data_IF_930998684880
#
_entry.id   IF_930998684880
#
_cell.length_a   1.000
_cell.length_b   1.000
_cell.length_c   1.000
_cell.angle_alpha   90.00
_cell.angle_beta   90.00
_cell.angle_gamma   90.00
#
_symmetry.space_group_name_H-M   'P 1'
#
loop_
_entity.id
_entity.type
_entity.pdbx_description
1 polymer ?
#
# COMPACT_ATOMS: atom_id res chain seq x y z
N UNK A 1 1.05 14.12 5.84
CA UNK A 1 2.25 14.38 5.49
C UNK A 1 2.86 13.20 4.45
N UNK A 2 3.47 13.65 3.61
CA UNK A 2 3.90 13.80 2.16
C UNK A 2 5.15 12.80 2.43
N UNK A 3 4.52 11.28 2.61
CA UNK A 3 5.82 10.32 2.40
C UNK A 3 7.18 10.63 1.27
N UNK A 4 8.16 11.44 1.63
CA UNK A 4 8.98 12.26 0.82
C UNK A 4 10.24 11.18 -0.34
N UNK A 5 10.08 10.00 0.32
CA UNK A 5 10.69 8.69 0.21
C UNK A 5 9.78 7.47 -0.70
N UNK A 6 9.29 7.45 -1.69
CA UNK A 6 8.66 6.48 -2.52
C UNK A 6 9.50 5.96 -2.40
N UNK A 7 8.70 4.54 -2.33
CA UNK A 7 10.18 2.84 -2.19
C UNK A 7 9.82 2.43 -3.65
N UNK A 8 11.04 1.95 -3.75
CA UNK A 8 11.19 0.94 -5.01
C UNK A 8 10.07 0.53 -5.31
N UNK A 9 9.24 -0.59 -5.21
CA UNK A 9 8.25 -1.02 -5.22
C UNK A 9 6.94 -0.24 -5.98
N UNK A 10 6.92 0.90 -4.77
CA UNK A 10 5.70 2.01 -5.24
C UNK A 10 6.14 2.79 -6.64
N UNK A 11 7.42 2.63 -6.57
CA UNK A 11 8.15 3.64 -8.05
C UNK A 11 7.86 2.49 -8.83
N UNK A 12 7.67 1.37 -9.34
CA UNK A 12 8.03 0.35 -10.53
C UNK A 12 6.17 0.11 -10.55
N UNK A 13 5.50 -0.05 -9.35
CA UNK A 13 4.30 -0.58 -9.66
C UNK A 13 3.46 0.66 -10.30
N UNK A 14 4.06 2.02 -9.68
CA UNK A 14 3.40 3.23 -10.67
C UNK A 14 4.10 3.48 -12.13
N UNK A 15 5.07 3.47 -12.28
CA UNK A 15 5.48 3.63 -13.59
C UNK A 15 5.17 2.52 -14.59
N UNK A 16 4.54 0.86 -13.81
CA UNK A 16 4.27 0.12 -14.88
C UNK A 16 2.69 -0.12 -14.82
N UNK A 17 2.18 0.59 -13.95
CA UNK A 17 0.39 0.37 -13.73
C UNK A 17 0.00 0.20 -14.98
N UNK A 18 -0.35 0.95 -16.05
CA UNK A 18 -0.76 0.03 -17.61
C UNK A 18 -0.63 -0.85 -17.95
N UNK A 19 0.77 -1.37 -18.16
CA UNK A 19 1.57 -2.42 -18.68
C UNK A 19 1.18 -3.56 -18.02
N UNK A 20 0.89 -3.49 -16.36
CA UNK A 20 0.23 -4.63 -15.62
C UNK A 20 -1.28 -5.12 -15.84
N UNK A 21 -2.06 -3.18 -15.87
CA UNK A 21 -3.41 -4.00 -16.09
C UNK A 21 -3.86 -4.18 -17.34
N UNK A 22 -3.55 -4.31 -18.71
CA UNK A 22 -3.65 -4.10 -19.99
C UNK A 22 -3.17 -5.40 -20.55
N UNK A 23 -1.43 -5.15 -20.01
CA UNK A 23 -0.26 -6.55 -21.21
C UNK A 23 -0.57 -7.75 -20.36
N UNK A 24 -0.71 -7.49 -18.84
CA UNK A 24 -0.63 -8.85 -17.84
C UNK A 24 -1.63 -9.73 -17.58
N UNK A 25 -2.59 -8.79 -17.40
CA UNK A 25 -4.29 -9.05 -17.28
C UNK A 25 -3.92 -9.76 -15.57
N UNK A 26 -3.72 -9.36 -14.99
CA UNK A 26 -3.38 -9.97 -13.27
C UNK A 26 -5.06 -10.00 -13.10
N UNK A 27 -5.24 -10.73 -11.88
CA UNK A 27 -6.18 -11.03 -10.95
C UNK A 27 -6.57 -9.61 -10.40
N UNK A 28 -7.90 -9.80 -10.25
CA UNK A 28 -8.20 -8.63 -9.44
C UNK A 28 -7.46 -8.33 -7.90
N UNK A 29 -7.22 -9.35 -7.16
CA UNK A 29 -6.28 -9.44 -6.11
C UNK A 29 -5.24 -8.99 -6.17
N UNK A 30 -4.71 -9.31 -7.32
CA UNK A 30 -3.22 -8.65 -7.39
C UNK A 30 -3.27 -6.86 -7.99
N UNK A 31 -4.59 -6.70 -8.53
CA UNK A 31 -4.73 -4.86 -8.57
C UNK A 31 -4.67 -4.61 -7.72
N UNK A 32 -5.74 -5.34 -6.39
CA UNK A 32 -5.96 -4.69 -5.38
C UNK A 32 -4.71 -4.18 -4.29
N UNK A 33 -3.65 -5.25 -4.53
CA UNK A 33 -2.64 -5.35 -3.52
C UNK A 33 -1.64 -3.95 -4.39
N UNK A 34 -1.66 -4.10 -5.71
CA UNK A 34 -0.51 -2.81 -6.30
C UNK A 34 -1.16 -1.85 -5.92
N UNK A 35 -2.41 -1.55 -5.71
CA UNK A 35 -2.90 -0.29 -5.77
C UNK A 35 -2.94 -0.19 -3.61
N UNK A 36 -2.97 -0.73 -3.20
CA UNK A 36 -2.31 -0.38 -1.64
C UNK A 36 -0.87 0.05 -1.38
N UNK A 37 -0.03 -0.95 -2.35
CA UNK A 37 0.94 -0.72 -2.44
C UNK A 37 1.83 0.58 -2.64
N UNK A 38 0.87 0.95 -4.11
CA UNK A 38 1.20 2.25 -4.40
C UNK A 38 0.86 3.60 -3.69
N UNK A 39 -0.53 3.04 -2.88
CA UNK A 39 -0.86 4.10 -1.52
C UNK A 39 -0.54 4.17 -0.28
N UNK A 40 0.66 2.95 -0.20
CA UNK A 40 1.52 2.50 1.10
C UNK A 40 1.36 3.66 1.80
N UNK A 41 1.22 4.47 2.83
CA UNK A 41 1.21 5.55 3.83
C UNK A 41 -0.42 6.57 4.12
N UNK A 42 -1.08 6.10 2.89
CA UNK A 42 -2.37 6.74 3.12
C UNK A 42 -3.27 5.79 3.95
N UNK A 43 -3.86 5.87 4.97
CA UNK A 43 -4.93 4.82 5.63
C UNK A 43 -6.06 5.17 5.39
N UNK A 44 -6.54 5.38 3.73
CA UNK A 44 -7.91 5.26 3.24
C UNK A 44 -7.62 4.23 2.74
N UNK A 45 -6.25 3.56 2.59
CA UNK A 45 -5.98 2.06 1.66
C UNK A 45 -5.54 0.97 2.71
N UNK A 46 -5.69 1.12 3.87
CA UNK A 46 -5.80 0.40 5.05
C UNK A 46 -4.85 0.70 6.00
N UNK A 47 -4.75 0.19 7.14
CA UNK A 47 -3.59 0.33 8.13
C UNK A 47 -3.61 -0.78 8.84
N UNK A 48 -2.43 -0.68 9.75
CA UNK A 48 -2.67 -1.71 11.27
C UNK A 48 -2.23 -0.96 12.03
N UNK A 49 -3.35 -1.37 13.22
CA UNK A 49 -3.59 -0.95 14.84
C UNK A 49 -2.81 -1.73 15.50
N UNK A 50 -1.59 -1.09 16.17
CA UNK A 50 -0.84 -2.43 17.71
C UNK A 50 -1.64 -1.69 18.75
N UNK A 51 -2.13 -2.92 19.46
CA UNK A 51 -2.54 -2.73 20.63
C UNK A 51 -1.30 -2.77 21.50
N UNK A 52 -1.11 -2.20 22.24
CA UNK A 52 -0.15 -2.60 23.39
C UNK A 52 -0.96 -3.70 24.76
N UNK A 53 -0.27 -4.71 25.26
CA UNK A 53 -0.68 -5.90 25.70
C UNK A 53 -0.71 -4.67 27.28
N UNK A 54 0.42 -4.54 27.77
CA UNK A 54 0.90 -3.81 28.75
C UNK A 54 -0.40 -2.74 29.45
N UNK A 55 -0.35 -1.91 28.50
CA UNK A 55 -1.07 -0.21 28.89
C UNK A 55 -2.40 0.02 28.40
N UNK A 56 -2.99 -1.18 27.66
CA UNK A 56 -4.17 -1.22 26.33
C UNK A 56 -4.40 -0.28 25.36
N UNK A 57 -3.10 0.70 25.57
CA UNK A 57 -3.24 1.92 24.41
C UNK A 57 -3.56 1.03 23.50
N UNK A 58 -3.91 1.75 22.19
CA UNK A 58 -3.82 1.49 20.56
C UNK A 58 -3.46 2.62 19.80
N UNK A 59 -2.09 2.15 18.88
CA UNK A 59 -1.76 3.07 18.10
C UNK A 59 -1.60 2.79 16.64
N UNK A 60 -2.30 3.69 15.42
CA UNK A 60 -1.81 3.59 13.92
C UNK A 60 -0.31 3.34 13.82
N UNK A 61 -0.10 2.06 13.13
CA UNK A 61 1.18 2.35 13.00
C UNK A 61 1.32 1.75 11.24
#
# INVERSE_FOLDING_TARGET
>A
MHNSLMNVLQQIFTDYYEEIEYILHPRKTEMENIDKMIHCGDPSFGGAMYGCPHCGKLKFI
#
